data_IF_657971925653
#
_entry.id   IF_657971925653
#
_cell.length_a   1.000
_cell.length_b   1.000
_cell.length_c   1.000
_cell.angle_alpha   90.00
_cell.angle_beta   90.00
_cell.angle_gamma   90.00
#
_symmetry.space_group_name_H-M   'P 1'
#
loop_
_entity.id
_entity.type
_entity.pdbx_description
1 polymer ?
#
# COMPACT_ATOMS: atom_id res chain seq x y z
N UNK A 1 -9.03 22.77 -7.96
CA UNK A 1 -8.41 23.37 -6.11
C UNK A 1 -7.15 22.19 -6.12
N UNK A 2 -5.81 22.71 -5.55
CA UNK A 2 -4.95 22.03 -4.93
C UNK A 2 -5.37 21.07 -3.84
N UNK A 3 -5.04 19.93 -3.85
CA UNK A 3 -5.66 18.98 -2.71
C UNK A 3 -4.44 18.89 -1.77
N UNK A 4 -5.35 19.48 -0.60
CA UNK A 4 -4.09 19.69 0.39
C UNK A 4 -4.20 18.32 0.95
N UNK A 5 -3.26 17.94 0.99
CA UNK A 5 -2.73 16.86 1.16
C UNK A 5 -1.90 16.94 3.07
N UNK A 6 -2.59 17.01 4.07
CA UNK A 6 -2.29 16.21 5.28
C UNK A 6 -1.12 15.27 5.30
N UNK A 7 -1.33 14.62 4.88
CA UNK A 7 -0.04 13.27 4.43
C UNK A 7 1.27 13.66 4.26
N UNK A 8 1.14 14.84 3.29
CA UNK A 8 2.21 15.07 2.43
C UNK A 8 3.04 16.21 3.51
N UNK A 9 1.71 17.14 4.05
CA UNK A 9 1.78 18.19 4.97
C UNK A 9 2.72 18.04 6.27
N UNK A 10 2.06 16.96 7.18
CA UNK A 10 2.90 16.14 8.59
C UNK A 10 4.63 15.72 7.68
N UNK A 11 4.72 15.00 6.96
CA UNK A 11 5.73 14.52 7.02
C UNK A 11 6.64 15.82 6.49
N UNK A 12 6.63 16.76 6.31
CA UNK A 12 7.13 18.10 5.79
C UNK A 12 7.68 19.05 6.91
N UNK A 13 6.76 18.91 7.93
CA UNK A 13 6.90 19.38 9.52
C UNK A 13 8.41 18.88 10.01
N UNK A 14 8.83 20.08 10.45
CA UNK A 14 10.53 19.73 11.23
C UNK A 14 9.98 19.07 12.45
N UNK A 15 11.06 17.85 12.11
CA UNK A 15 10.01 16.77 13.98
C UNK A 15 9.24 15.56 13.29
N UNK A 16 8.98 15.71 12.40
CA UNK A 16 8.27 14.43 11.70
C UNK A 16 8.64 13.05 11.92
N UNK A 17 10.00 13.00 10.94
CA UNK A 17 11.07 11.91 11.17
C UNK A 17 11.06 11.64 12.45
N UNK A 18 11.47 12.68 13.62
CA UNK A 18 11.05 12.24 15.01
C UNK A 18 10.30 11.47 15.39
N UNK A 19 8.91 12.05 15.51
CA UNK A 19 7.85 11.27 15.56
C UNK A 19 7.46 9.57 15.37
N UNK A 20 7.92 9.73 14.18
CA UNK A 20 7.77 8.31 13.49
C UNK A 20 8.45 7.34 14.08
N UNK A 21 9.94 7.55 14.14
CA UNK A 21 10.82 6.91 15.07
C UNK A 21 10.52 6.61 16.23
N UNK A 22 9.88 7.42 17.36
CA UNK A 22 9.46 7.12 18.19
C UNK A 22 7.67 6.25 18.39
N UNK A 23 7.05 6.51 17.23
CA UNK A 23 5.88 5.62 17.47
C UNK A 23 6.58 4.40 16.90
N UNK A 24 7.11 4.01 16.13
CA UNK A 24 7.57 2.95 15.73
C UNK A 24 8.39 1.93 17.06
N UNK A 25 9.42 2.50 17.76
CA UNK A 25 10.19 2.04 18.67
C UNK A 25 9.09 2.21 20.13
N UNK A 26 7.80 2.44 19.97
CA UNK A 26 6.63 2.11 20.97
C UNK A 26 6.24 1.11 20.67
N UNK A 27 5.38 1.34 19.96
CA UNK A 27 5.18 0.21 19.09
C UNK A 27 5.62 -1.31 18.75
N UNK A 28 6.68 -1.47 18.47
CA UNK A 28 7.99 -2.57 19.12
C UNK A 28 7.99 -2.62 20.55
N UNK A 29 8.22 -1.88 21.12
CA UNK A 29 8.34 -1.86 23.20
C UNK A 29 6.64 -2.71 23.15
N UNK A 30 5.63 -1.84 23.19
CA UNK A 30 4.46 -2.28 23.38
C UNK A 30 4.28 -4.18 23.15
N UNK A 31 4.59 -4.17 21.26
CA UNK A 31 4.68 -5.45 21.40
C UNK A 31 5.57 -6.75 22.17
N UNK A 32 7.07 -6.12 22.60
CA UNK A 32 7.82 -6.63 23.24
C UNK A 32 7.41 -7.56 24.73
N UNK A 33 6.34 -6.70 24.77
CA UNK A 33 5.75 -7.22 26.11
C UNK A 33 4.46 -7.81 26.98
N UNK A 34 4.14 -8.54 24.95
CA UNK A 34 3.51 -9.22 25.29
C UNK A 34 3.74 -10.89 25.52
N UNK A 35 3.52 -11.07 26.37
CA UNK A 35 4.18 -13.08 26.58
C UNK A 35 3.85 -13.74 25.45
N UNK A 36 4.91 -15.18 24.92
CA UNK A 36 4.49 -15.26 23.81
C UNK A 36 4.87 -15.25 22.66
N UNK A 37 5.05 -14.02 22.43
CA UNK A 37 4.85 -13.41 20.80
C UNK A 37 6.58 -13.53 20.75
N UNK A 38 6.56 -13.48 19.18
CA UNK A 38 8.27 -14.07 18.95
C UNK A 38 8.34 -12.65 18.38
N UNK A 39 10.27 -12.55 17.97
CA UNK A 39 10.58 -11.17 17.64
C UNK A 39 10.06 -10.69 16.46
N UNK A 40 9.85 -11.71 15.08
CA UNK A 40 9.43 -11.66 13.75
C UNK A 40 8.41 -11.45 13.50
N UNK A 41 7.03 -11.88 14.79
CA UNK A 41 5.93 -11.37 14.54
C UNK A 41 5.73 -10.27 15.30
N UNK A 42 6.64 -9.67 16.08
CA UNK A 42 6.46 -8.14 16.89
C UNK A 42 6.35 -7.13 15.88
N UNK A 43 8.01 -7.49 14.91
CA UNK A 43 8.19 -6.45 13.43
C UNK A 43 7.18 -6.51 12.15
N UNK A 44 6.83 -7.41 12.47
CA UNK A 44 5.37 -7.61 11.58
C UNK A 44 4.01 -6.73 11.76
N UNK A 45 3.77 -7.25 13.33
CA UNK A 45 2.93 -6.42 13.72
C UNK A 45 2.78 -4.70 14.13
N UNK A 46 4.08 -4.56 14.48
CA UNK A 46 4.53 -3.13 14.57
C UNK A 46 4.80 -2.50 12.95
N UNK A 47 5.03 -2.98 11.82
CA UNK A 47 4.91 -2.78 10.42
C UNK A 47 3.55 -2.21 10.29
N UNK A 48 2.26 -3.22 9.96
CA UNK A 48 0.99 -3.23 9.91
C UNK A 48 0.15 -2.42 10.96
N UNK A 49 0.34 -1.82 12.14
CA UNK A 49 0.14 -0.88 13.27
C UNK A 49 0.21 0.31 12.99
N UNK A 50 1.51 0.70 12.51
CA UNK A 50 2.32 1.65 11.78
C UNK A 50 1.37 2.32 10.49
N UNK A 51 1.38 1.00 9.53
CA UNK A 51 0.93 1.52 8.32
C UNK A 51 -0.76 1.53 8.61
N UNK A 52 -1.27 0.90 8.87
CA UNK A 52 -3.08 1.07 9.73
C UNK A 52 -3.37 2.30 10.67
N UNK A 53 -2.17 2.72 11.37
CA UNK A 53 -2.67 3.77 12.27
C UNK A 53 -2.24 5.22 10.87
N UNK A 54 -1.83 5.39 10.29
CA UNK A 54 -1.87 6.22 9.30
C UNK A 54 -3.08 6.65 8.66
N UNK A 55 -3.34 8.07 9.57
CA UNK A 55 -4.94 8.76 9.26
C UNK A 55 -4.85 8.41 7.67
N UNK A 56 -5.29 7.86 6.99
CA UNK A 56 -5.58 8.35 5.11
C UNK A 56 -6.86 7.34 5.27
N UNK A 57 -8.16 8.04 4.41
CA UNK A 57 -9.09 7.57 4.34
C UNK A 57 -8.89 6.85 2.65
N UNK A 58 -7.72 8.02 2.12
CA UNK A 58 -7.07 7.70 0.49
C UNK A 58 -6.35 6.78 0.89
N UNK A 59 -5.93 5.16 -0.25
CA UNK A 59 -4.86 4.16 -0.32
C UNK A 59 -3.57 5.26 -0.95
N UNK A 60 -2.34 4.61 -0.30
CA UNK A 60 -0.81 5.44 -0.66
C UNK A 60 -0.79 5.79 -2.13
N UNK A 61 -1.58 4.52 -3.33
CA UNK A 61 -1.69 4.35 -4.49
C UNK A 61 -2.30 5.51 -5.20
N UNK A 62 -3.87 6.23 -3.99
CA UNK A 62 -4.48 7.29 -4.28
C UNK A 62 -4.01 8.80 -4.25
N UNK A 63 -2.77 8.85 -3.33
CA UNK A 63 -2.24 10.16 -2.72
C UNK A 63 -0.67 10.44 -3.67
N UNK A 64 -0.17 8.92 -4.29
CA UNK A 64 0.76 9.44 -5.07
C UNK A 64 0.26 10.23 -6.42
N UNK A 65 1.55 11.59 -6.40
CA UNK A 65 1.72 12.47 -7.71
C UNK A 65 -0.01 13.16 -7.10
N UNK A 66 -0.08 13.82 -5.88
CA UNK A 66 -0.98 14.36 -5.45
C UNK A 66 -2.49 14.21 -6.34
N UNK A 67 -2.50 12.78 -6.56
CA UNK A 67 -3.82 12.29 -7.18
C UNK A 67 -4.34 12.49 -8.42
N UNK A 68 -3.20 12.77 -9.13
CA UNK A 68 -2.82 13.11 -10.97
C UNK A 68 -2.87 11.61 -11.26
N UNK A 69 -3.78 11.42 -12.25
CA UNK A 69 -4.10 10.57 -12.91
C UNK A 69 -2.42 10.56 -14.45
N UNK A 70 -2.50 9.29 -14.61
CA UNK A 70 -1.52 9.06 -15.51
C UNK A 70 -0.51 9.91 -16.01
N UNK A 71 0.71 10.15 -14.31
CA UNK A 71 1.73 10.15 -14.40
C UNK A 71 2.51 9.32 -14.85
N UNK A 72 3.89 9.82 -15.15
CA UNK A 72 4.93 8.72 -15.64
C UNK A 72 5.33 7.25 -14.87
N UNK A 73 5.34 8.10 -13.89
CA UNK A 73 5.64 6.84 -12.58
C UNK A 73 4.32 5.83 -12.18
N UNK A 74 3.11 6.41 -12.32
CA UNK A 74 2.17 5.92 -12.18
C UNK A 74 1.78 4.59 -13.51
N UNK A 75 2.45 5.17 -14.41
CA UNK A 75 2.52 4.00 -15.49
C UNK A 75 3.84 2.78 -15.41
N UNK A 76 4.59 3.54 -14.71
CA UNK A 76 6.00 2.74 -14.46
C UNK A 76 5.65 1.43 -13.53
N UNK A 77 4.79 1.99 -12.19
CA UNK A 77 4.04 1.40 -11.88
C UNK A 77 2.83 0.47 -11.96
N UNK A 78 2.09 0.47 -12.79
CA UNK A 78 1.37 -0.42 -13.37
C UNK A 78 2.15 -1.27 -14.73
N UNK A 79 2.81 -0.99 -15.30
CA UNK A 79 3.61 -1.65 -16.09
C UNK A 79 4.78 -2.56 -15.36
N UNK A 80 5.21 -2.59 -14.31
CA UNK A 80 5.96 -3.58 -13.29
C UNK A 80 5.22 -4.83 -13.40
N UNK A 81 4.37 -4.74 -12.42
CA UNK A 81 3.21 -6.28 -12.20
C UNK A 81 3.19 -6.59 -13.56
N UNK A 82 2.47 -6.56 -14.89
CA UNK A 82 2.57 -7.19 -15.83
C UNK A 82 3.82 -7.28 -16.34
N UNK A 83 4.81 -7.22 -16.58
CA UNK A 83 6.11 -7.35 -16.55
C UNK A 83 6.80 -8.81 -15.76
N UNK A 84 6.40 -8.56 -14.28
CA UNK A 84 6.38 -9.80 -14.01
C UNK A 84 5.69 -10.92 -13.85
N UNK A 85 4.32 -10.68 -14.24
CA UNK A 85 3.71 -11.58 -14.79
C UNK A 85 4.02 -12.00 -15.96
N UNK A 86 4.32 -11.58 -17.02
CA UNK A 86 4.81 -11.86 -18.44
C UNK A 86 5.79 -12.89 -18.04
N UNK A 87 6.91 -12.18 -17.26
CA UNK A 87 8.54 -13.20 -16.68
C UNK A 87 7.94 -14.40 -16.30
N UNK A 88 7.17 -14.46 -15.04
CA UNK A 88 6.32 -15.54 -14.63
C UNK A 88 5.76 -16.59 -15.28
N UNK A 89 5.16 -16.16 -16.80
CA UNK A 89 4.25 -17.36 -17.34
C UNK A 89 5.94 -17.48 -18.55
N UNK A 90 6.68 -16.79 -18.79
CA UNK A 90 8.09 -17.74 -19.36
C UNK A 90 8.81 -18.86 -18.48
N UNK A 91 8.77 -18.11 -17.21
CA UNK A 91 9.49 -19.30 -16.39
C UNK A 91 8.61 -20.76 -16.00
N UNK A 92 7.20 -20.66 -15.72
CA UNK A 92 6.68 -21.92 -15.40
C UNK A 92 6.49 -22.53 -16.82
N UNK A 93 7.08 -22.31 -18.04
CA UNK A 93 6.65 -23.30 -19.27
C UNK A 93 5.03 -22.73 -19.61
N UNK A 94 4.45 -21.66 -19.48
CA UNK A 94 3.11 -21.83 -19.48
C UNK A 94 2.26 -23.14 -19.03
N UNK A 95 2.31 -23.84 -18.00
CA UNK A 95 1.60 -24.22 -17.28
C UNK A 95 0.14 -23.70 -16.96
N UNK A 96 -1.03 -24.32 -17.43
CA UNK A 96 -2.34 -23.43 -17.65
C UNK A 96 -2.38 -23.04 -16.31
N UNK A 97 -2.41 -23.95 -15.07
CA UNK A 97 -2.90 -23.69 -13.61
C UNK A 97 -1.76 -22.50 -13.11
N UNK A 98 -0.29 -22.79 -12.83
CA UNK A 98 -0.23 -21.31 -12.55
C UNK A 98 -0.22 -20.39 -13.48
N UNK A 99 -0.23 -20.02 -14.73
CA UNK A 99 -1.12 -19.51 -15.75
C UNK A 99 -2.03 -18.76 -15.19
N UNK A 100 -3.33 -19.39 -14.95
CA UNK A 100 -4.41 -18.85 -14.58
C UNK A 100 -4.83 -18.39 -13.42
N UNK A 101 -4.02 -18.77 -12.23
CA UNK A 101 -3.80 -18.04 -10.97
C UNK A 101 -3.18 -16.70 -11.18
N UNK A 102 -1.93 -17.15 -11.84
CA UNK A 102 -1.11 -15.47 -11.89
C UNK A 102 -1.61 -14.03 -12.74
N UNK A 103 -2.70 -14.51 -13.58
CA UNK A 103 -3.70 -14.26 -14.32
C UNK A 103 -4.40 -13.21 -13.62
N UNK A 104 -5.37 -14.07 -13.16
CA UNK A 104 -6.30 -13.51 -11.83
C UNK A 104 -5.74 -12.62 -10.85
N UNK A 105 -4.24 -12.77 -10.14
CA UNK A 105 -3.51 -12.24 -9.38
C UNK A 105 -3.26 -10.54 -10.13
N UNK A 106 -2.96 -10.64 -11.22
CA UNK A 106 -2.63 -9.54 -12.27
C UNK A 106 -4.12 -8.91 -12.68
N UNK A 107 -5.41 -9.15 -12.62
CA UNK A 107 -6.59 -9.02 -12.89
C UNK A 107 -7.13 -7.93 -11.73
N UNK A 108 -7.08 -8.22 -10.31
CA UNK A 108 -7.55 -7.87 -9.15
C UNK A 108 -5.94 -6.62 -8.92
N UNK A 109 -5.52 -6.82 -9.25
CA UNK A 109 -4.26 -5.74 -8.88
C UNK A 109 -4.46 -4.94 -10.11
N UNK A 110 -4.65 -4.94 -11.19
CA UNK A 110 -4.92 -3.89 -12.38
C UNK A 110 -6.04 -3.29 -12.04
N UNK A 111 -7.21 -3.79 -11.71
CA UNK A 111 -8.79 -3.71 -11.25
C UNK A 111 -8.52 -2.94 -9.99
N UNK A 112 -8.29 -2.78 -9.43
CA UNK A 112 -7.53 -2.20 -7.86
C UNK A 112 -7.07 -0.31 -7.95
N UNK A 113 -6.09 -0.56 -9.28
CA UNK A 113 -5.57 0.43 -9.80
C UNK A 113 -5.90 0.99 -10.66
N UNK A 114 -7.14 0.75 -11.52
CA UNK A 114 -7.83 1.82 -12.74
C UNK A 114 -8.21 3.04 -12.14
N UNK A 115 -8.26 4.11 -13.25
CA UNK A 115 -9.41 5.17 -12.90
C UNK A 115 -10.44 5.08 -12.56
N UNK A 116 -11.29 4.32 -12.94
CA UNK A 116 -12.31 4.25 -13.20
C UNK A 116 -12.56 3.91 -11.24
N UNK A 117 -11.88 2.97 -10.47
CA UNK A 117 -12.05 2.56 -9.22
C UNK A 117 -10.95 3.71 -8.12
N UNK A 118 -10.86 4.49 -8.66
CA UNK A 118 -10.14 5.91 -7.83
C UNK A 118 -11.78 6.24 -7.18
N UNK A 119 -11.03 6.51 -5.85
CA UNK A 119 -12.42 6.34 -4.68
C UNK A 119 -13.07 5.76 -4.61
N UNK A 120 -13.52 4.57 -5.28
CA UNK A 120 -14.63 3.73 -5.47
C UNK A 120 -14.43 2.90 -3.78
N UNK A 121 -14.87 2.79 -2.86
CA UNK A 121 -14.60 2.10 -1.77
C UNK A 121 -16.07 0.81 -1.70
N UNK A 122 -14.98 -0.33 -2.29
CA UNK A 122 -16.09 -1.97 -2.57
C UNK A 122 -16.53 -1.86 -0.51
N UNK A 123 -17.52 -2.07 -0.36
CA UNK A 123 -18.01 -2.46 0.92
C UNK A 123 -18.38 -0.39 1.81
N UNK A 124 -17.86 0.56 1.30
CA UNK A 124 -18.39 1.58 2.08
C UNK A 124 -17.63 1.95 3.05
N UNK A 125 -16.47 1.03 3.99
CA UNK A 125 -15.57 1.72 4.68
C UNK A 125 -15.34 3.10 4.08
N UNK A 126 -15.21 4.33 5.67
CA UNK A 126 -13.99 5.38 5.61
C UNK A 126 -15.23 6.26 4.34
N UNK A 127 -17.19 6.31 3.79
CA UNK A 127 -17.50 7.27 3.56
C UNK A 127 -17.36 8.55 4.42
N UNK A 128 -17.01 9.58 4.17
CA UNK A 128 -17.16 11.17 4.65
C UNK A 128 -18.65 10.79 4.61
N UNK A 129 -19.48 11.32 5.26
CA UNK A 129 -20.88 12.10 5.61
C UNK A 129 -20.65 13.62 5.16
#
# INVERSE_FOLDING_TARGET
MPFNNPNADWLNFRGTWVTNVLIAVALKGLFTCVPGMTNELGWTLTNLTYNIGEYSALTLWEQLDEGEQYTPTRKFLMVFPVFLFLMSAHYTHYDLTMFCINLAVLAIQLIAKMPQMHRVRILGINKKA
#
